data_IF_684142651302
#
_entry.id   IF_684142651302
#
_cell.length_a   1.000
_cell.length_b   1.000
_cell.length_c   1.000
_cell.angle_alpha   90.00
_cell.angle_beta   90.00
_cell.angle_gamma   90.00
#
_symmetry.space_group_name_H-M   'P 1'
#
loop_
_entity.id
_entity.type
_entity.pdbx_description
1 polymer ?
#
# COMPACT_ATOMS: atom_id res chain seq x y z
N UNK A 1 2.27 0.84 10.30
CA UNK A 1 1.67 -0.69 9.68
C UNK A 1 2.43 -1.31 8.40
N UNK A 2 2.18 -2.15 8.12
CA UNK A 2 2.36 -2.74 7.14
C UNK A 2 1.32 -3.21 6.08
N UNK A 3 0.94 -2.80 5.08
CA UNK A 3 -0.60 -2.88 4.31
C UNK A 3 -0.06 -3.00 2.42
N UNK A 4 -1.56 -4.17 2.15
CA UNK A 4 -1.37 -4.00 0.99
C UNK A 4 -2.71 -3.63 0.13
N UNK A 5 -2.88 -4.06 -0.83
CA UNK A 5 -4.17 -3.07 -1.84
C UNK A 5 -4.38 -4.03 -3.09
N UNK A 6 -5.27 -5.27 -3.49
CA UNK A 6 -5.73 -5.97 -4.35
C UNK A 6 -6.23 -5.09 -5.42
N UNK A 7 -6.36 -4.79 -6.16
CA UNK A 7 -6.84 -4.00 -7.30
C UNK A 7 -6.94 -5.07 -8.58
N UNK A 8 -7.85 -4.07 -9.56
CA UNK A 8 -8.11 -4.62 -10.69
C UNK A 8 -7.51 -3.71 -11.59
N UNK A 9 -6.74 -3.83 -12.60
CA UNK A 9 -5.68 -2.59 -13.38
C UNK A 9 -5.91 -2.97 -14.78
N UNK A 10 -7.07 -1.83 -15.48
CA UNK A 10 -6.95 -1.83 -17.07
C UNK A 10 -6.39 -1.04 -17.35
N UNK A 11 -5.47 -1.12 -19.11
CA UNK A 11 -4.60 -0.21 -19.44
C UNK A 11 -5.02 1.19 -19.53
N UNK A 12 -4.56 2.07 -19.26
CA UNK A 12 -4.56 3.85 -19.34
C UNK A 12 -5.99 3.79 -18.34
N UNK A 13 -6.68 2.90 -17.91
CA UNK A 13 -7.75 3.26 -16.36
C UNK A 13 -7.11 3.56 -15.16
N UNK A 14 -8.17 4.21 -14.86
CA UNK A 14 -6.87 3.97 -12.65
C UNK A 14 -7.90 2.77 -12.37
N UNK A 15 -6.82 2.51 -11.31
CA UNK A 15 -6.98 1.08 -10.52
C UNK A 15 -8.95 1.21 -9.82
N UNK A 16 -9.21 -0.03 -9.56
CA UNK A 16 -10.18 -0.37 -9.07
C UNK A 16 -9.95 -1.58 -7.80
N UNK A 17 -10.24 -0.81 -6.82
CA UNK A 17 -9.54 -1.38 -5.58
C UNK A 17 -10.77 -2.49 -5.04
N UNK A 18 -10.27 -4.43 -4.81
CA UNK A 18 -10.99 -5.05 -4.68
C UNK A 18 -10.37 -5.36 -2.76
N UNK A 19 -10.03 -5.05 -2.45
CA UNK A 19 -9.57 -5.49 -0.97
C UNK A 19 -8.28 -4.77 -0.27
N UNK A 20 -8.32 -4.05 0.86
CA UNK A 20 -7.00 -4.01 1.93
C UNK A 20 -7.05 -4.65 2.91
N UNK A 21 -5.71 -5.27 2.85
CA UNK A 21 -5.10 -5.76 4.46
C UNK A 21 -3.79 -5.19 4.97
N UNK A 22 -3.78 -4.86 6.38
CA UNK A 22 -3.05 -4.23 6.61
C UNK A 22 -2.47 -5.24 8.49
N UNK A 23 -1.36 -4.90 8.84
CA UNK A 23 -0.95 -5.63 10.04
C UNK A 23 -0.31 -4.34 10.65
N UNK A 24 -1.05 -3.94 11.80
CA UNK A 24 -0.91 -3.40 13.03
C UNK A 24 0.29 -3.96 13.68
N UNK A 25 1.75 -3.24 13.82
CA UNK A 25 2.86 -3.42 15.12
C UNK A 25 2.43 -3.08 15.69
N UNK A 26 1.60 -2.27 16.89
CA UNK A 26 1.64 -1.96 18.18
C UNK A 26 0.70 -2.94 18.60
N UNK A 27 -0.66 -3.51 18.00
CA UNK A 27 -1.59 -3.99 18.56
C UNK A 27 -0.93 -6.05 18.20
N UNK A 28 -0.27 -6.17 16.96
CA UNK A 28 0.14 -7.47 16.56
C UNK A 28 -1.14 -7.81 15.75
N UNK A 29 -2.38 -7.21 15.22
CA UNK A 29 -3.36 -7.32 14.39
C UNK A 29 -3.07 -7.51 13.45
N UNK A 30 -3.97 -8.47 12.29
CA UNK A 30 -3.96 -8.09 11.09
C UNK A 30 -5.71 -8.08 10.93
N UNK A 31 -6.18 -6.94 10.03
CA UNK A 31 -7.24 -6.32 9.52
C UNK A 31 -7.17 -6.83 8.08
N UNK A 32 -8.58 -7.01 7.73
CA UNK A 32 -8.90 -7.59 6.48
C UNK A 32 -10.47 -6.61 6.11
N UNK A 33 -9.91 -5.72 4.84
CA UNK A 33 -11.12 -5.13 4.71
C UNK A 33 -11.99 -5.97 2.85
N UNK A 34 -12.98 -6.08 2.42
CA UNK A 34 -13.36 -6.55 1.45
C UNK A 34 -14.12 -5.22 0.59
N UNK A 35 -14.12 -5.30 -0.49
CA UNK A 35 -14.51 -4.44 -1.51
C UNK A 35 -16.05 -3.59 -1.04
N UNK A 36 -17.23 -4.11 -0.85
CA UNK A 36 -18.01 -2.73 -0.52
C UNK A 36 -17.98 -2.21 0.99
N UNK A 37 -17.05 -2.80 1.45
CA UNK A 37 -16.81 -1.80 3.23
C UNK A 37 -15.72 -1.22 2.27
N UNK A 38 -14.52 -1.36 1.63
CA UNK A 38 -13.54 -0.30 1.52
C UNK A 38 -13.85 0.72 0.33
N UNK A 39 -15.20 0.14 -0.30
CA UNK A 39 -15.68 1.35 -1.11
C UNK A 39 -16.00 2.70 -0.66
N UNK A 40 -17.05 2.13 0.54
CA UNK A 40 -17.15 3.15 1.59
C UNK A 40 -16.54 3.96 2.55
N UNK A 41 -15.50 3.44 2.71
CA UNK A 41 -14.69 4.27 3.73
C UNK A 41 -14.17 5.78 3.30
N UNK A 42 -13.86 6.77 3.97
CA UNK A 42 -13.49 8.15 3.27
C UNK A 42 -12.47 8.17 3.66
N UNK A 43 -11.82 8.02 4.57
CA UNK A 43 -10.56 7.49 5.05
C UNK A 43 -9.86 6.13 5.35
N UNK A 44 -8.30 6.35 5.17
CA UNK A 44 -7.30 5.06 5.93
C UNK A 44 -8.20 4.01 7.09
N UNK A 45 -8.13 3.12 7.25
CA UNK A 45 -8.44 2.52 8.84
C UNK A 45 -7.11 2.97 9.47
N UNK A 46 -6.02 2.96 9.22
CA UNK A 46 -4.91 3.14 10.02
C UNK A 46 -4.77 5.10 10.40
N UNK A 47 -3.85 5.12 11.14
CA UNK A 47 -3.08 6.46 11.09
C UNK A 47 -1.78 6.62 9.58
N UNK A 48 -1.93 7.57 9.42
CA UNK A 48 -1.33 8.50 8.04
C UNK A 48 -0.37 9.34 8.36
N UNK A 49 -0.53 10.01 9.37
CA UNK A 49 0.35 11.06 9.66
C UNK A 49 1.81 11.05 9.92
N UNK A 50 2.59 12.13 9.80
CA UNK A 50 3.85 11.87 10.65
C UNK A 50 4.19 11.16 11.47
N UNK A 51 3.17 10.34 12.39
CA UNK A 51 3.64 9.88 13.44
C UNK A 51 3.75 8.22 13.43
N UNK A 52 3.33 7.54 12.21
CA UNK A 52 3.23 6.19 11.34
C UNK A 52 4.16 6.00 10.71
N UNK A 53 4.64 5.18 10.44
CA UNK A 53 5.45 4.38 8.91
C UNK A 53 5.07 3.76 8.39
N UNK A 54 4.14 3.95 7.41
CA UNK A 54 3.47 3.45 6.29
C UNK A 54 4.96 2.24 5.72
N UNK A 55 4.81 1.06 5.63
CA UNK A 55 5.71 0.13 4.66
C UNK A 55 4.60 -0.53 4.16
N UNK A 56 5.15 -0.71 2.59
CA UNK A 56 4.99 -1.58 1.64
C UNK A 56 6.07 -1.91 0.46
N UNK A 57 4.75 -3.21 -0.39
CA UNK A 57 6.23 -3.77 -1.09
C UNK A 57 5.93 -2.84 -1.85
N UNK A 58 5.40 -1.64 -3.27
CA UNK A 58 5.35 -1.09 -4.18
C UNK A 58 4.41 0.20 -3.86
N UNK A 59 4.45 0.92 -3.34
CA UNK A 59 4.00 2.39 -2.96
C UNK A 59 3.14 2.84 -4.19
N UNK A 60 4.21 3.13 -5.32
CA UNK A 60 3.24 3.51 -6.63
C UNK A 60 1.66 2.51 -6.79
N UNK A 61 1.89 1.34 -6.68
CA UNK A 61 0.02 0.76 -6.93
C UNK A 61 -0.28 0.79 -5.12
N UNK A 62 -0.14 1.15 -3.89
CA UNK A 62 -1.19 1.06 -3.00
C UNK A 62 -1.37 2.71 -3.08
N UNK A 63 -0.53 3.48 -3.24
CA UNK A 63 -1.00 4.77 -3.12
C UNK A 63 -1.76 5.31 -4.23
N UNK A 64 -1.80 4.19 -5.70
CA UNK A 64 -2.67 4.85 -7.02
C UNK A 64 -4.11 4.70 -6.33
N UNK A 65 -4.34 3.35 -5.11
CA UNK A 65 -6.01 2.93 -4.68
C UNK A 65 -6.10 3.96 -3.63
N UNK A 66 -5.13 4.85 -2.63
CA UNK A 66 -5.89 6.30 -2.24
C UNK A 66 -6.32 7.11 -2.99
N UNK A 67 -5.64 7.36 -4.11
CA UNK A 67 -5.35 8.32 -4.97
C UNK A 67 -6.98 8.15 -5.49
N UNK A 68 -7.52 6.92 -5.94
CA UNK A 68 -9.14 6.52 -6.25
C UNK A 68 -9.96 6.36 -5.28
N UNK A 69 -9.54 6.40 -4.17
CA UNK A 69 -10.57 6.00 -2.93
C UNK A 69 -10.68 7.29 -2.17
N UNK A 70 -10.17 8.96 -2.82
CA UNK A 70 -9.96 10.15 -2.40
C UNK A 70 -9.19 9.89 -0.99
N UNK A 71 -8.69 9.10 -0.63
CA UNK A 71 -7.82 9.41 0.58
C UNK A 71 -6.87 9.71 0.69
N UNK A 72 -5.98 10.62 1.58
CA UNK A 72 -4.92 11.35 1.99
C UNK A 72 -3.76 10.35 1.80
N UNK A 73 -2.59 10.54 0.85
CA UNK A 73 -1.82 9.79 0.90
C UNK A 73 -0.92 9.86 2.48
N UNK A 74 0.05 8.71 2.90
CA UNK A 74 0.79 8.49 3.90
C UNK A 74 1.95 9.50 3.99
N UNK A 75 2.28 10.29 5.54
CA UNK A 75 3.54 10.93 5.39
C UNK A 75 4.88 10.51 5.20
N UNK A 76 4.74 9.29 5.42
CA UNK A 76 5.83 8.24 6.18
C UNK A 76 5.79 6.92 5.23
N UNK A 77 6.25 6.93 3.87
CA UNK A 77 6.13 6.11 3.47
C UNK A 77 7.56 4.92 3.20
N UNK A 78 7.73 3.98 3.56
CA UNK A 78 8.82 2.79 3.64
C UNK A 78 7.84 1.98 2.03
N UNK A 79 8.99 2.11 1.06
CA UNK A 79 8.75 1.54 -0.18
C UNK A 79 10.18 0.41 -0.38
N UNK A 80 9.47 -0.68 0.12
CA UNK A 80 10.46 -2.02 -0.04
C UNK A 80 11.33 -2.06 -1.19
N UNK A 81 10.42 -2.61 -2.78
CA UNK A 81 10.97 -2.38 -4.02
C UNK A 81 12.06 -1.12 -4.33
N UNK A 82 11.53 0.16 -3.74
CA UNK A 82 12.68 1.43 -4.15
C UNK A 82 13.92 1.00 -3.33
N UNK A 83 13.67 0.45 -2.04
CA UNK A 83 14.88 0.07 -1.26
C UNK A 83 15.69 -1.11 -1.64
N UNK A 84 14.80 -2.23 -2.33
CA UNK A 84 15.77 -3.21 -3.00
C UNK A 84 15.76 -3.06 -4.45
N UNK A 85 15.51 -1.85 -5.21
CA UNK A 85 16.47 -1.48 -6.34
C UNK A 85 17.21 -1.03 -5.79
N UNK A 86 17.66 0.12 -4.91
CA UNK A 86 18.72 0.79 -4.68
C UNK A 86 19.77 0.06 -4.18
N UNK A 87 19.63 -0.64 -3.38
CA UNK A 87 20.55 -1.84 -2.68
C UNK A 87 21.23 -2.85 -4.02
N UNK A 88 19.97 -3.28 -4.81
CA UNK A 88 20.72 -3.99 -5.70
C UNK A 88 21.19 -3.58 -7.13
N UNK A 89 20.93 -2.34 -7.53
CA UNK A 89 21.54 -1.46 -9.01
C UNK A 89 22.78 -2.09 -9.19
N UNK A 90 22.95 -2.60 -10.49
CA UNK A 90 24.10 -2.65 -10.89
C UNK A 90 24.52 -4.18 -10.72
N UNK A 91 23.61 -4.68 -10.32
CA UNK A 91 24.10 -6.26 -9.57
C UNK A 91 23.31 -7.65 -10.28
N UNK A 92 23.55 -8.61 -10.35
CA UNK A 92 23.13 -9.87 -10.25
C UNK A 92 22.05 -9.90 -9.00
N UNK A 93 20.99 -9.81 -9.55
CA UNK A 93 20.05 -10.77 -8.31
C UNK A 93 19.71 -12.27 -8.69
N UNK A 94 19.58 -13.18 -7.89
CA UNK A 94 18.83 -14.35 -7.49
C UNK A 94 17.68 -14.47 -8.16
N UNK A 95 17.03 -13.51 -7.47
CA UNK A 95 15.68 -13.68 -7.92
C UNK A 95 14.83 -11.84 -7.36
N UNK A 96 13.73 -11.59 -8.34
CA UNK A 96 12.75 -10.26 -7.61
C UNK A 96 13.72 -9.37 -9.19
N UNK A 97 12.86 -8.29 -9.23
CA UNK A 97 13.51 -7.69 -10.13
C UNK A 97 13.54 -6.17 -8.58
#
# INVERSE_FOLDING_TARGET
>A
VTYDFEYVSIDGERPSPVCLVWHDWESGETHRIWRDELLRMKKSPFDISEKTICCTYYYGAEGSCHQVLGWEHPTNVLDCFTEFRNRTNGTKVPCGN
#
